data_IF_722229338387
#
_entry.id   IF_722229338387
#
_cell.length_a   1.000
_cell.length_b   1.000
_cell.length_c   1.000
_cell.angle_alpha   90.00
_cell.angle_beta   90.00
_cell.angle_gamma   90.00
#
_symmetry.space_group_name_H-M   'P 1'
#
loop_
_entity.id
_entity.type
_entity.pdbx_description
1 polymer ?
#
# COMPACT_ATOMS: atom_id res chain seq x y z
N UNK A 1 9.44 0.02 -2.54
CA UNK A 1 9.64 1.71 -2.04
C UNK A 1 9.45 2.23 -3.76
N UNK A 2 7.81 2.52 -4.05
CA UNK A 2 7.51 2.61 -4.99
C UNK A 2 8.65 4.04 -6.20
N UNK A 3 8.76 4.99 -4.87
CA UNK A 3 10.02 5.74 -5.79
C UNK A 3 11.05 4.84 -6.97
N UNK A 4 11.39 4.13 -6.48
CA UNK A 4 12.35 3.62 -7.46
C UNK A 4 12.03 2.08 -8.27
N UNK A 5 11.19 1.59 -8.45
CA UNK A 5 10.80 0.28 -9.16
C UNK A 5 9.35 0.50 -9.12
N UNK A 6 8.85 -0.48 -10.01
CA UNK A 6 7.60 -1.65 -10.00
C UNK A 6 7.43 -2.06 -8.81
N UNK A 7 6.58 -1.52 -8.44
CA UNK A 7 5.95 -2.81 -6.85
C UNK A 7 5.12 -3.91 -7.63
N UNK A 8 4.79 -4.46 -8.23
CA UNK A 8 4.20 -5.70 -9.01
C UNK A 8 5.18 -6.31 -9.03
N UNK A 9 6.40 -6.24 -9.92
CA UNK A 9 7.18 -6.78 -10.00
C UNK A 9 8.42 -7.55 -9.26
N UNK A 10 8.19 -5.82 -8.21
CA UNK A 10 9.15 -6.78 -7.17
C UNK A 10 8.41 -7.65 -5.79
N UNK A 11 7.08 -7.51 -6.58
CA UNK A 11 6.25 -8.52 -4.88
C UNK A 11 6.13 -10.09 -5.82
N UNK A 12 5.97 -9.90 -7.24
CA UNK A 12 6.42 -11.24 -7.70
C UNK A 12 7.96 -11.78 -7.84
N UNK A 13 8.85 -11.21 -7.74
CA UNK A 13 10.08 -11.14 -7.68
C UNK A 13 10.62 -12.05 -6.28
N UNK A 14 10.20 -11.38 -5.38
CA UNK A 14 10.37 -11.50 -3.55
C UNK A 14 9.68 -12.49 -3.47
N UNK A 15 8.84 -12.97 -4.26
CA UNK A 15 7.24 -13.74 -3.84
C UNK A 15 7.37 -14.31 -1.82
N UNK A 16 7.29 -15.42 -1.83
CA UNK A 16 7.48 -15.78 -0.49
C UNK A 16 8.66 -15.11 0.74
N UNK A 17 9.39 -14.53 -0.33
CA UNK A 17 10.52 -13.93 1.17
C UNK A 17 9.28 -12.54 1.81
N UNK A 18 8.29 -12.42 1.17
CA UNK A 18 7.81 -11.52 1.65
C UNK A 18 7.19 -11.29 3.19
N UNK A 19 7.57 -10.57 4.19
CA UNK A 19 7.04 -11.28 5.53
C UNK A 19 6.12 -9.93 5.93
N UNK A 20 6.31 -8.91 5.80
CA UNK A 20 5.54 -7.37 6.18
C UNK A 20 5.62 -7.21 4.93
N UNK A 21 4.49 -5.82 4.90
CA UNK A 21 4.25 -4.63 4.05
C UNK A 21 4.37 -3.05 4.92
N UNK A 22 5.23 -2.39 4.08
CA UNK A 22 5.33 -0.77 5.30
C UNK A 22 4.19 0.32 4.04
N UNK A 23 3.59 0.64 4.38
CA UNK A 23 2.61 1.65 3.65
C UNK A 23 2.89 2.72 3.77
N UNK A 24 3.06 3.44 2.84
CA UNK A 24 3.61 5.23 2.60
C UNK A 24 2.73 5.77 1.30
N UNK A 25 2.13 6.90 1.06
CA UNK A 25 1.89 7.65 -0.04
C UNK A 25 3.22 8.03 -0.35
N UNK A 26 3.80 8.05 -1.92
CA UNK A 26 4.18 8.81 -2.44
C UNK A 26 3.85 9.06 -4.32
N UNK A 27 4.34 10.52 -4.29
CA UNK A 27 3.61 10.62 -6.15
C UNK A 27 5.09 10.61 -6.93
N UNK A 28 4.98 9.99 -8.07
CA UNK A 28 6.51 9.92 -8.55
C UNK A 28 6.26 11.78 -9.95
N UNK A 29 4.87 11.77 -10.01
CA UNK A 29 4.57 12.60 -10.74
C UNK A 29 4.88 14.37 -10.15
N UNK A 30 4.36 14.02 -8.86
CA UNK A 30 4.69 15.70 -8.29
C UNK A 30 5.80 15.39 -7.13
N UNK A 31 6.62 14.21 -7.09
CA UNK A 31 8.26 14.11 -6.67
C UNK A 31 7.49 14.18 -5.11
N UNK A 32 6.83 13.80 -4.26
CA UNK A 32 6.41 13.96 -3.29
C UNK A 32 5.86 13.11 -2.53
N UNK A 33 6.06 12.78 -0.98
CA UNK A 33 5.29 12.03 -0.37
C UNK A 33 3.41 12.44 0.26
N UNK A 34 2.48 11.98 -0.14
CA UNK A 34 1.21 11.67 -0.16
C UNK A 34 0.75 10.99 0.91
N UNK A 35 -0.89 11.15 1.36
CA UNK A 35 -1.42 10.12 2.00
C UNK A 35 -1.46 9.28 1.27
N UNK A 36 -1.68 7.89 2.13
CA UNK A 36 -1.71 6.54 1.32
C UNK A 36 -3.08 6.16 -0.09
N UNK A 37 -2.90 5.82 -1.11
CA UNK A 37 -3.25 5.72 -2.29
C UNK A 37 -4.00 7.18 -2.47
N UNK A 38 -2.66 8.45 -2.21
CA UNK A 38 -3.15 9.00 -2.95
C UNK A 38 -2.18 9.73 -4.04
N UNK A 39 -0.90 9.25 -3.88
CA UNK A 39 -0.07 8.72 -5.14
C UNK A 39 -0.33 8.20 -6.35
N UNK A 40 0.31 8.03 -7.05
CA UNK A 40 0.60 7.32 -8.36
C UNK A 40 0.65 5.96 -8.56
N UNK A 41 0.82 5.60 -7.34
CA UNK A 41 1.29 3.77 -7.43
C UNK A 41 -0.29 3.34 -7.83
N UNK A 42 0.00 2.34 -8.78
CA UNK A 42 -0.99 1.55 -9.07
C UNK A 42 -1.12 0.05 -8.00
N UNK A 43 -2.12 0.67 -7.39
CA UNK A 43 -2.74 -0.29 -6.58
C UNK A 43 -3.50 -1.42 -6.88
N UNK A 44 -4.10 -1.49 -8.21
CA UNK A 44 -4.62 -2.76 -8.84
C UNK A 44 -3.54 -3.50 -8.79
N UNK A 45 -2.36 -3.56 -9.81
CA UNK A 45 -1.30 -4.42 -9.91
C UNK A 45 -1.11 -5.30 -8.72
N UNK A 46 -0.40 -3.99 -7.73
CA UNK A 46 0.11 -4.31 -6.20
C UNK A 46 -0.69 -5.41 -5.83
N UNK A 47 -2.12 -5.16 -5.52
CA UNK A 47 -3.34 -6.58 -4.81
C UNK A 47 -3.43 -8.00 -6.13
N UNK A 48 -3.45 -7.36 -7.50
CA UNK A 48 -2.89 -8.65 -8.08
C UNK A 48 -1.72 -9.32 -7.68
N UNK A 49 -0.67 -8.89 -7.74
CA UNK A 49 0.55 -9.24 -7.19
C UNK A 49 0.95 -9.89 -5.93
N UNK A 50 -0.03 -9.62 -4.57
CA UNK A 50 0.04 -9.97 -3.86
C UNK A 50 -0.89 -11.16 -3.50
N UNK A 51 -2.23 -11.34 -4.64
CA UNK A 51 -3.06 -12.52 -4.79
C UNK A 51 -1.80 -13.64 -5.50
N UNK A 52 -1.30 -13.24 -6.61
CA UNK A 52 -0.33 -14.11 -7.45
C UNK A 52 0.14 -14.97 -6.07
N UNK A 53 1.13 -14.17 -5.30
CA UNK A 53 2.32 -14.53 -4.62
C UNK A 53 1.12 -14.97 -3.23
N UNK A 54 0.23 -15.44 -3.20
CA UNK A 54 -0.78 -15.79 -1.95
C UNK A 54 -0.16 -15.03 -0.59
N UNK A 55 -0.24 -13.94 -0.24
CA UNK A 55 0.55 -13.16 0.66
C UNK A 55 -0.97 -13.29 1.69
N UNK A 56 -0.67 -13.15 2.85
CA UNK A 56 -1.22 -13.62 4.25
C UNK A 56 -1.03 -12.84 5.62
N UNK A 57 0.72 -12.23 4.89
CA UNK A 57 1.19 -11.28 6.02
C UNK A 57 0.57 -10.33 6.41
N UNK A 58 1.62 -9.59 7.18
CA UNK A 58 0.96 -8.32 8.32
C UNK A 58 1.90 -7.11 6.95
N UNK A 59 0.81 -6.02 7.15
CA UNK A 59 0.60 -5.06 6.57
C UNK A 59 0.54 -3.73 7.89
N UNK A 60 1.40 -2.74 7.62
CA UNK A 60 1.57 -1.43 8.41
C UNK A 60 1.70 -0.11 8.00
N UNK A 61 0.96 0.70 8.62
CA UNK A 61 1.59 1.89 8.09
C UNK A 61 2.87 2.65 8.20
N UNK A 62 3.29 2.96 7.67
CA UNK A 62 4.76 3.96 7.48
C UNK A 62 4.31 5.32 7.19
N UNK A 63 3.86 5.89 8.32
CA UNK A 63 3.25 7.22 8.44
C UNK A 63 2.90 8.10 9.89
N UNK A 64 3.10 9.51 10.07
CA UNK A 64 3.26 9.78 10.93
C UNK A 64 1.79 9.59 11.89
N UNK A 65 1.64 8.91 13.04
CA UNK A 65 0.59 8.53 13.58
C UNK A 65 -0.54 10.15 13.98
N UNK A 66 -1.21 10.19 15.37
CA UNK A 66 -1.67 11.37 15.43
C UNK A 66 -2.82 11.29 16.23
N UNK A 67 -4.23 11.99 16.71
CA UNK A 67 -5.34 11.55 17.57
C UNK A 67 -6.41 10.50 16.98
N UNK A 68 -7.51 10.28 17.04
CA UNK A 68 -8.60 9.71 16.62
C UNK A 68 -8.41 9.72 15.10
N UNK A 69 -9.40 10.79 14.59
CA UNK A 69 -9.62 11.16 13.81
C UNK A 69 -8.35 10.59 12.33
N UNK A 70 -7.19 10.75 12.83
CA UNK A 70 -6.14 10.56 11.97
C UNK A 70 -5.98 9.28 12.02
N UNK A 71 -5.92 8.29 13.10
CA UNK A 71 -5.91 6.90 13.02
C UNK A 71 -6.61 6.56 11.96
N UNK A 72 -8.14 6.97 11.85
CA UNK A 72 -9.47 6.61 11.48
C UNK A 72 -9.10 6.74 9.53
N UNK A 73 -8.86 7.83 9.70
CA UNK A 73 -8.26 8.38 7.98
C UNK A 73 -7.38 7.28 7.39
N UNK A 74 -6.17 7.40 8.46
CA UNK A 74 -5.17 6.00 7.77
C UNK A 74 -5.82 4.54 7.91
N UNK A 75 -6.62 4.46 8.76
CA UNK A 75 -7.16 2.70 8.46
C UNK A 75 -8.20 3.03 6.91
N UNK A 76 -9.14 3.69 6.82
CA UNK A 76 -9.79 4.10 6.02
C UNK A 76 -9.14 3.98 4.30
N UNK A 77 -7.84 4.47 4.23
CA UNK A 77 -6.98 4.56 3.36
C UNK A 77 -6.27 3.44 2.71
N UNK A 78 -5.84 2.46 3.95
CA UNK A 78 -5.71 1.15 3.77
C UNK A 78 -6.54 0.06 3.49
N UNK A 79 -7.78 0.43 4.31
CA UNK A 79 -9.08 -0.81 3.54
C UNK A 79 -8.97 -0.38 2.09
N UNK A 80 -9.25 1.01 1.50
CA UNK A 80 -9.39 1.35 0.12
C UNK A 80 -8.56 1.01 -0.34
N UNK A 81 -7.23 0.64 -0.39
CA UNK A 81 -5.84 0.83 -1.30
C UNK A 81 -6.08 -0.91 -1.42
N UNK A 82 -6.32 -1.47 -0.40
CA UNK A 82 -6.34 -2.79 -0.36
C UNK A 82 -7.66 -3.65 -0.57
N UNK A 83 -8.71 -2.66 -0.96
CA UNK A 83 -10.07 -2.84 -1.44
C UNK A 83 -10.64 -3.94 -0.45
N UNK A 84 -10.76 -3.42 0.52
CA UNK A 84 -11.08 -4.44 1.96
C UNK A 84 -12.31 -3.75 2.21
N UNK A 85 -13.00 -2.27 1.87
CA UNK A 85 -14.06 -1.52 1.77
C UNK A 85 -15.41 -2.29 1.43
N UNK A 86 -16.32 -3.06 1.94
CA UNK A 86 -17.06 -3.18 1.56
C UNK A 86 -18.31 -2.66 0.20
N UNK A 87 -18.38 -3.05 -0.78
CA UNK A 87 -19.21 -2.16 -2.24
C UNK A 87 -20.56 -2.28 -0.87
N UNK A 88 -21.47 -0.90 -0.79
CA UNK A 88 -22.68 -0.76 -0.84
C UNK A 88 -23.56 -0.91 -1.79
#
# INVERSE_FOLDING_TARGET
HWKYGSMGDWIRQLNKRIIKLDLKGFSREMGKFTKIGEGDLDWADVRKALAEIKYTGWAAAEVAGGDLARLKEISANMDRVFGLTTQS
#
